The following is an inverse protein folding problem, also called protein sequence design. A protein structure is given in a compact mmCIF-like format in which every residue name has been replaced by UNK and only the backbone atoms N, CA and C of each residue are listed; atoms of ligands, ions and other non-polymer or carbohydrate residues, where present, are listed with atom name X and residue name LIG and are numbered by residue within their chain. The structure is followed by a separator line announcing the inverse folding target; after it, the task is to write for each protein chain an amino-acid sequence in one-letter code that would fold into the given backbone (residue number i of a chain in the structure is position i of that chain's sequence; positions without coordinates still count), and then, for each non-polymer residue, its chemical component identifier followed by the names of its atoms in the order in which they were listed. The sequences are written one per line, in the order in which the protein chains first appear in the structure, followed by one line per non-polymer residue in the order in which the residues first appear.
data_IF_552742112045
#
_entry.id   IF_552742112045
#
_cell.length_a   1.000
_cell.length_b   1.000
_cell.length_c   1.000
_cell.angle_alpha   90.00
_cell.angle_beta   90.00
_cell.angle_gamma   90.00
#
_symmetry.space_group_name_H-M   'P 1'
#
loop_
_entity.id
_entity.type
_entity.pdbx_description
1 polymer ?
#
# COMPACT_ATOMS: atom_id res chain seq x y z
N UNK A 1 -10.96 -2.26 -15.65
CA UNK A 1 -11.99 -1.34 -14.97
C UNK A 1 -11.56 0.17 -15.83
N UNK A 2 -12.94 0.41 -15.52
CA UNK A 2 -12.16 2.05 -16.08
C UNK A 2 -13.53 3.13 -14.80
N UNK A 3 -12.97 4.27 -14.41
CA UNK A 3 -13.81 5.58 -13.99
C UNK A 3 -13.80 6.84 -14.43
N UNK A 4 -14.36 7.51 -13.75
CA UNK A 4 -14.33 8.92 -14.20
C UNK A 4 -13.69 9.49 -13.04
N UNK A 5 -13.28 10.60 -12.40
CA UNK A 5 -12.71 11.30 -11.33
C UNK A 5 -13.64 11.25 -10.58
N UNK A 6 -14.83 11.89 -11.21
CA UNK A 6 -16.33 12.33 -10.39
C UNK A 6 -17.08 11.00 -9.90
N UNK A 7 -16.86 9.92 -10.30
CA UNK A 7 -17.11 8.59 -9.61
C UNK A 7 -16.52 7.80 -8.73
N UNK A 8 -15.10 8.05 -8.79
CA UNK A 8 -14.26 7.32 -8.05
C UNK A 8 -14.47 8.56 -6.90
N UNK A 9 -14.28 9.18 -6.89
CA UNK A 9 -14.05 10.72 -5.72
C UNK A 9 -15.63 10.20 -4.64
N UNK A 10 -16.57 10.08 -6.10
CA UNK A 10 -18.48 10.19 -5.42
C UNK A 10 -18.09 8.75 -4.01
N UNK A 11 -17.83 7.21 -5.12
CA UNK A 11 -17.72 6.62 -4.34
C UNK A 11 -16.82 5.85 -3.10
N UNK A 12 -15.45 6.75 -3.23
CA UNK A 12 -14.39 6.82 -1.80
C UNK A 12 -14.98 8.02 -0.84
N UNK A 13 -16.07 8.91 -0.80
CA UNK A 13 -16.81 9.60 -0.13
C UNK A 13 -17.85 8.91 0.19
N UNK A 14 -18.33 8.30 -0.30
CA UNK A 14 -19.92 7.08 -0.09
C UNK A 14 -19.22 5.87 0.50
N UNK A 15 -18.14 5.58 1.05
CA UNK A 15 -17.11 4.12 1.26
C UNK A 15 -17.88 3.33 0.89
N UNK A 16 -18.29 3.40 -1.16
CA UNK A 16 -18.02 2.30 -1.54
C UNK A 16 -17.17 1.36 -2.21
N UNK A 17 -16.34 1.02 -0.98
CA UNK A 17 -14.89 0.38 -1.17
C UNK A 17 -15.51 -0.88 -0.43
N UNK A 18 -14.55 -1.99 -0.76
CA UNK A 18 -13.94 -2.71 0.83
C UNK A 18 -12.81 -2.22 1.63
N UNK A 19 -12.96 -2.48 3.06
CA UNK A 19 -11.57 -2.72 3.33
C UNK A 19 -11.29 -3.77 3.84
N UNK A 20 -10.44 -4.44 3.59
CA UNK A 20 -9.79 -5.46 4.16
C UNK A 20 -8.50 -5.82 4.96
N UNK A 21 -8.42 -6.10 6.14
CA UNK A 21 -7.17 -6.57 6.89
C UNK A 21 -6.63 -7.79 7.08
N UNK A 22 -5.50 -8.65 7.15
CA UNK A 22 -4.96 -9.35 7.70
C UNK A 22 -3.93 -9.31 8.74
N UNK A 23 -3.72 -9.99 9.25
CA UNK A 23 -2.38 -9.54 10.41
C UNK A 23 -1.58 -10.68 10.48
N UNK A 24 -0.09 -10.79 10.23
CA UNK A 24 0.99 -11.53 10.81
C UNK A 24 1.45 -11.26 11.69
N UNK A 25 1.71 -12.10 12.78
CA UNK A 25 2.81 -11.91 14.09
C UNK A 25 3.91 -11.14 14.03
N UNK A 26 4.53 -11.36 12.86
CA UNK A 26 6.11 -11.18 12.31
C UNK A 26 6.33 -11.23 11.39
N UNK A 27 7.67 -10.45 11.08
CA UNK A 27 8.13 -10.80 10.08
C UNK A 27 8.44 -12.02 9.07
N UNK A 28 8.40 -13.18 9.83
CA UNK A 28 8.63 -14.34 9.28
C UNK A 28 8.13 -15.34 8.81
N UNK A 29 6.24 -15.14 9.55
CA UNK A 29 4.59 -15.14 9.36
C UNK A 29 4.76 -14.61 7.94
N UNK A 30 4.92 -13.83 7.41
CA UNK A 30 4.30 -12.79 6.54
C UNK A 30 3.57 -13.98 5.24
N UNK A 31 2.70 -13.78 5.20
CA UNK A 31 2.17 -14.86 3.88
C UNK A 31 1.05 -13.65 3.06
N UNK A 32 1.25 -13.81 1.99
CA UNK A 32 0.82 -13.07 1.15
C UNK A 32 -0.60 -13.60 -0.17
N UNK A 33 -0.51 -15.01 0.16
CA UNK A 33 -1.43 -15.45 -0.57
C UNK A 33 -3.56 -14.92 0.18
N UNK A 34 -3.39 -15.12 0.85
CA UNK A 34 -4.74 -14.31 1.13
C UNK A 34 -4.61 -12.81 1.14
N UNK A 35 -3.85 -11.91 0.91
CA UNK A 35 -3.76 -10.66 -0.20
C UNK A 35 -4.16 -10.90 -1.19
N UNK A 36 -3.31 -11.89 -2.57
CA UNK A 36 -3.89 -11.85 -3.49
C UNK A 36 -4.88 -12.28 -3.65
N UNK A 37 -5.00 -13.65 -2.61
CA UNK A 37 -6.57 -14.68 -3.14
C UNK A 37 -8.18 -13.44 -3.06
N UNK A 38 -7.71 -12.54 -1.95
CA UNK A 38 -8.54 -11.41 -2.09
C UNK A 38 -8.44 -9.99 -2.96
N UNK A 39 -7.47 -9.63 -3.56
CA UNK A 39 -7.09 -8.94 -4.57
C UNK A 39 -7.62 -9.37 -5.72
N UNK A 40 -6.88 -10.80 -6.40
CA UNK A 40 -8.05 -10.87 -7.19
C UNK A 40 -9.24 -11.19 -7.30
N UNK A 41 -9.63 -11.72 -6.00
CA UNK A 41 -11.30 -11.85 -6.04
C UNK A 41 -11.87 -10.62 -6.02
N UNK A 42 -11.82 -9.81 -5.48
CA UNK A 42 -12.24 -7.81 -5.58
C UNK A 42 -11.70 -7.41 -6.57
N UNK A 43 -10.93 -7.71 -7.73
CA UNK A 43 -10.56 -6.96 -8.44
C UNK A 43 -11.41 -7.45 -9.80
N UNK A 44 -11.52 -8.95 -10.05
CA UNK A 44 -12.63 -9.88 -10.96
C UNK A 44 -13.78 -9.49 -10.75
N UNK A 45 -14.30 -9.22 -9.29
CA UNK A 45 -15.46 -8.42 -8.91
C UNK A 45 -15.85 -6.97 -9.07
N UNK A 46 -15.04 -6.62 -10.25
CA UNK A 46 -14.61 -4.88 -10.57
C UNK A 46 -14.97 -4.22 -9.36
N UNK A 47 -14.60 -4.53 -7.71
CA UNK A 47 -14.50 -3.63 -6.86
C UNK A 47 -13.82 -2.69 -6.43
N UNK A 48 -13.64 -1.44 -5.94
CA UNK A 48 -12.53 -0.48 -5.13
C UNK A 48 -12.52 -1.34 -3.91
N UNK A 49 -11.19 -1.26 -3.51
CA UNK A 49 -10.83 -1.82 -2.30
C UNK A 49 -9.72 -1.27 -1.42
N UNK A 50 -9.41 -1.42 -0.26
CA UNK A 50 -7.93 -1.44 0.72
C UNK A 50 -7.76 -2.84 1.15
N UNK A 51 -6.75 -3.33 0.87
CA UNK A 51 -6.36 -4.24 1.87
C UNK A 51 -4.71 -4.26 2.41
N UNK A 52 -4.88 -4.76 3.45
CA UNK A 52 -3.48 -4.50 4.31
C UNK A 52 -3.48 -5.53 4.94
N UNK A 53 -2.31 -5.93 5.30
CA UNK A 53 -1.27 -6.76 5.74
C UNK A 53 -0.85 -6.26 7.06
N UNK A 54 -1.06 -6.40 8.09
CA UNK A 54 -0.53 -5.42 9.22
C UNK A 54 0.59 -6.92 10.14
N UNK A 55 2.10 -6.31 10.02
CA UNK A 55 2.84 -7.13 10.75
C UNK A 55 3.23 -6.48 12.16
N UNK A 56 2.73 -7.46 12.93
CA UNK A 56 2.56 -6.80 14.48
C UNK A 56 3.54 -6.64 14.69
N UNK A 57 4.15 -6.15 16.15
CA UNK A 57 5.69 -5.62 16.95
C UNK A 57 5.34 -4.18 17.53
N UNK A 58 6.69 -3.85 17.90
CA UNK A 58 6.54 -2.72 18.61
C UNK A 58 6.80 -1.43 17.69
N UNK A 59 6.99 -1.45 16.55
CA UNK A 59 6.62 -0.43 15.82
C UNK A 59 6.05 -1.13 14.41
N UNK A 60 5.10 -1.31 14.48
CA UNK A 60 3.74 -2.29 13.09
C UNK A 60 4.10 -1.76 11.89
N UNK A 61 4.35 -2.99 10.84
CA UNK A 61 4.97 -2.43 9.75
C UNK A 61 3.14 -2.75 8.70
N UNK A 62 2.96 -1.85 7.89
CA UNK A 62 1.90 -2.06 7.23
C UNK A 62 2.40 -1.96 5.85
N UNK A 63 1.75 -3.17 5.08
CA UNK A 63 1.72 -3.27 3.56
C UNK A 63 0.36 -3.47 3.08
N UNK A 64 0.28 -2.78 1.75
CA UNK A 64 -1.55 -2.85 1.20
C UNK A 64 -1.51 -2.86 0.18
N UNK A 65 -2.33 -3.35 -0.12
CA UNK A 65 -2.83 -3.03 -1.97
C UNK A 65 -3.91 -2.46 -1.97
N UNK A 66 -4.15 -1.54 -2.82
CA UNK A 66 -5.27 -0.24 -3.02
C UNK A 66 -5.40 -0.14 -4.16
N UNK A 67 -7.08 -0.15 -4.93
CA UNK A 67 -7.28 0.72 -5.85
C UNK A 67 -7.47 1.92 -6.17
N UNK A 68 -7.08 2.41 -6.97
CA UNK A 68 -7.49 4.53 -7.23
C UNK A 68 -6.72 4.36 -8.62
N UNK A 69 -7.15 5.80 -9.01
CA UNK A 69 -6.70 6.49 -10.31
C UNK A 69 -5.32 7.36 -10.12
N UNK A 70 -5.25 7.25 -8.78
CA UNK A 70 -3.57 8.53 -9.01
C UNK A 70 -2.66 7.68 -7.05
N UNK A 71 -1.40 7.79 -7.57
CA UNK A 71 -0.25 7.76 -6.26
C UNK A 71 -0.73 8.10 -5.03
N UNK A 72 -2.06 8.03 -4.73
CA UNK A 72 -2.33 8.43 -3.16
C UNK A 72 -3.56 7.51 -2.83
N UNK A 73 -3.26 7.06 -1.47
CA UNK A 73 -3.91 6.36 -0.19
C UNK A 73 -5.23 6.75 -0.32
N UNK A 74 -6.66 5.93 -0.77
CA UNK A 74 -7.98 6.49 -0.46
C UNK A 74 -8.40 7.27 0.61
N UNK A 75 -7.85 7.25 2.19
CA UNK A 75 -7.98 7.74 3.46
C UNK A 75 -7.31 9.20 2.77
N UNK A 76 -6.45 9.69 2.37
CA UNK A 76 -6.56 10.95 1.55
C UNK A 76 -7.64 11.79 0.59
N UNK A 77 -8.88 11.30 0.58
CA UNK A 77 -10.14 11.51 -0.36
C UNK A 77 -9.98 12.89 -0.38
N UNK A 78 -10.24 14.61 0.57
CA UNK A 78 -9.67 15.63 0.40
C UNK A 78 -8.62 15.81 -0.36
N UNK A 79 -7.51 15.44 -0.53
CA UNK A 79 -6.23 15.54 -1.62
C UNK A 79 -6.48 14.98 -2.81
N UNK A 80 -7.20 14.00 -2.78
CA UNK A 80 -7.73 13.42 -4.53
C UNK A 80 -8.41 13.88 -4.71
N UNK A 81 -9.56 14.38 -4.39
CA UNK A 81 -10.49 15.48 -4.67
C UNK A 81 -10.24 16.67 -5.40
N UNK A 82 -8.90 16.98 -5.03
CA UNK A 82 -8.41 18.64 -5.62
C UNK A 82 -7.56 17.97 -7.15
N UNK A 83 -6.51 16.58 -7.03
CA UNK A 83 -6.17 16.31 -8.03
C UNK A 83 -6.58 15.62 -9.21
N UNK A 84 -7.63 14.99 -8.65
CA UNK A 84 -8.41 14.31 -9.75
C UNK A 84 -9.47 15.10 -10.74
N UNK A 85 -8.79 14.44 -12.18
CA UNK A 85 -9.71 15.15 -13.39
C UNK A 85 -10.92 14.31 -13.61
N UNK A 86 -12.35 14.78 -13.69
CA UNK A 86 -12.85 14.17 -14.06
C UNK A 86 -13.30 13.69 -15.67
N UNK A 87 -12.69 13.94 -16.53
CA UNK A 87 -13.22 13.47 -17.98
C UNK A 87 -11.79 13.95 -18.79
N UNK A 88 -10.89 12.30 -19.13
CA UNK A 88 -11.67 11.13 -19.54
C UNK A 88 -11.58 10.09 -18.28
N UNK A 89 -12.80 9.41 -18.59
CA UNK A 89 -12.63 7.68 -18.03
C UNK A 89 -11.26 7.31 -18.23
N UNK A 90 -10.70 7.30 -17.12
CA UNK A 90 -9.60 6.62 -16.41
C UNK A 90 -9.15 5.60 -15.99
N UNK A 91 -7.85 4.49 -16.54
CA UNK A 91 -7.99 3.44 -16.52
C UNK A 91 -7.87 3.08 -14.79
N UNK A 92 -8.05 2.43 -14.18
CA UNK A 92 -8.43 1.84 -12.49
C UNK A 92 -6.73 1.23 -12.41
N UNK A 93 -6.05 1.32 -11.15
CA UNK A 93 -4.72 1.73 -11.45
C UNK A 93 -4.70 0.33 -9.67
N UNK A 94 -3.75 -0.69 -9.59
CA UNK A 94 -3.41 -0.83 -8.26
C UNK A 94 -2.15 -0.57 -7.89
N UNK A 95 -2.28 0.15 -6.76
CA UNK A 95 -1.19 0.81 -5.93
C UNK A 95 -0.73 -0.74 -4.81
N UNK A 96 0.43 -0.67 -4.70
CA UNK A 96 1.17 -1.35 -3.43
C UNK A 96 2.34 -0.35 -2.64
N UNK A 97 1.60 0.00 -1.22
CA UNK A 97 1.79 0.78 -0.56
C UNK A 97 2.57 -0.22 0.83
N UNK A 98 3.41 0.68 1.33
CA UNK A 98 4.25 0.08 2.84
C UNK A 98 4.18 1.56 3.64
N UNK A 99 3.71 1.52 4.75
CA UNK A 99 3.76 2.46 6.05
C UNK A 99 4.55 1.94 7.07
N UNK A 100 5.58 2.28 6.94
CA UNK A 100 6.64 2.69 8.24
C UNK A 100 7.32 3.84 8.99
N UNK A 101 7.98 3.84 9.74
CA UNK A 101 8.58 5.24 10.17
C UNK A 101 9.93 5.14 9.37
N UNK A 102 10.36 3.93 8.97
CA UNK A 102 11.95 3.72 8.38
C UNK A 102 11.60 3.65 6.61
N UNK A 103 10.51 3.96 6.09
CA UNK A 103 10.47 3.16 5.25
C UNK A 103 11.00 4.63 3.96
N UNK A 104 10.67 5.70 4.44
CA UNK A 104 11.06 6.85 4.24
C UNK A 104 10.57 8.39 4.72
N UNK A 105 10.40 9.38 4.56
CA UNK A 105 10.99 10.74 5.67
C UNK A 105 9.50 10.50 6.25
N UNK A 106 8.18 10.35 5.02
CA UNK A 106 7.24 10.91 5.66
C UNK A 106 6.27 9.46 6.15
N UNK A 107 7.09 8.31 6.26
CA UNK A 107 6.71 6.96 6.87
C UNK A 107 5.97 5.94 5.89
N UNK A 108 6.22 6.79 4.26
CA UNK A 108 4.92 6.34 3.23
C UNK A 108 6.08 5.70 2.34
N UNK A 109 5.50 4.65 1.35
CA UNK A 109 6.15 4.72 0.01
C UNK A 109 5.21 4.00 -0.57
N UNK A 110 4.93 4.23 -1.89
CA UNK A 110 3.58 3.74 -2.62
C UNK A 110 4.41 3.44 -4.09
N UNK A 111 4.05 2.93 -4.81
CA UNK A 111 4.20 2.59 -6.50
C UNK A 111 2.95 1.86 -7.06
N UNK A 112 3.09 2.22 -8.26
CA UNK A 112 2.32 1.17 -9.24
C UNK A 112 2.66 -0.42 -9.27
N UNK A 113 1.88 -0.83 -8.97
CA UNK A 113 1.43 -2.58 -9.12
C UNK A 113 1.61 -2.73 -10.93
N UNK A 114 0.17 -2.46 -11.10
CA UNK A 114 -0.39 -2.72 -12.48
C UNK A 114 -1.67 -2.10 -12.88
N UNK A 115 -2.02 -1.58 -14.09
CA UNK A 115 -3.64 -1.37 -14.08
C UNK A 115 -4.31 -2.58 -13.62
N UNK A 116 -5.82 -2.30 -13.14
CA UNK A 116 -6.85 -3.30 -13.20
C UNK A 116 -6.68 -4.31 -14.40
N UNK A 117 -6.61 -4.05 -15.51
CA UNK A 117 -6.58 -4.65 -17.07
C UNK A 117 -5.38 -5.61 -16.56
N UNK A 118 -4.40 -5.18 -16.67
CA UNK A 118 -3.03 -5.48 -16.73
C UNK A 118 -2.27 -6.89 -15.57
N UNK A 119 -3.36 -6.72 -14.58
CA UNK A 119 -3.69 -7.18 -13.57
C UNK A 119 -4.27 -8.60 -13.94
N UNK A 120 -5.54 -8.07 -14.19
CA UNK A 120 -6.65 -10.02 -14.35
C UNK A 120 -5.82 -9.98 -16.04
N UNK A 121 -4.97 -9.60 -16.72
CA UNK A 121 -4.25 -10.42 -17.77
C UNK A 121 -3.37 -11.20 -17.49
N UNK A 122 -2.50 -11.58 -16.66
CA UNK A 122 -1.32 -11.91 -15.89
C UNK A 122 -1.30 -11.81 -14.60
N UNK A 123 -1.90 -12.22 -13.86
CA UNK A 123 -2.22 -12.18 -12.55
C UNK A 123 -0.76 -12.72 -11.69
N UNK A 124 -0.27 -13.60 -11.79
CA UNK A 124 1.26 -14.33 -11.35
C UNK A 124 2.22 -13.53 -11.15
N UNK A 125 2.75 -12.70 -13.01
CA UNK A 125 3.50 -11.87 -12.90
C UNK A 125 3.50 -10.67 -12.07
N UNK A 126 2.40 -9.70 -11.81
CA UNK A 126 1.96 -8.85 -11.36
C UNK A 126 2.22 -8.89 -9.73
N UNK A 127 1.62 -9.78 -9.09
CA UNK A 127 1.59 -10.79 -7.41
C UNK A 127 2.97 -10.89 -7.37
N UNK A 128 3.67 -11.61 -8.41
CA UNK A 128 5.68 -11.53 -7.77
C UNK A 128 6.24 -10.41 -8.00
N UNK A 129 5.69 -9.09 -8.95
CA UNK A 129 5.85 -8.19 -8.44
C UNK A 129 5.89 -7.44 -7.72
N UNK A 130 5.12 -7.33 -6.60
CA UNK A 130 4.08 -6.81 -5.67
C UNK A 130 5.26 -7.72 -4.28
N UNK A 131 4.96 -8.89 -4.63
CA UNK A 131 5.72 -10.14 -3.70
C UNK A 131 7.13 -9.53 -3.61
N UNK A 132 8.32 -8.80 -4.39
CA UNK A 132 9.46 -8.70 -5.11
C UNK A 132 9.63 -7.31 -3.91
N UNK A 133 8.50 -6.45 -4.10
CA UNK A 133 8.33 -5.25 -4.04
C UNK A 133 8.76 -5.04 -2.41
N UNK A 134 7.47 -5.63 -1.67
CA UNK A 134 6.88 -5.95 -0.42
C UNK A 134 8.35 -6.33 0.25
N UNK A 135 9.04 -7.70 -0.02
CA UNK A 135 10.36 -8.32 0.48
C UNK A 135 11.35 -7.29 0.90
N UNK A 136 11.86 -6.25 -0.79
CA UNK A 136 12.93 -5.25 -0.58
C UNK A 136 12.72 -4.17 0.68
N UNK A 137 11.02 -4.05 0.93
CA UNK A 137 10.97 -3.10 1.69
C UNK A 137 10.79 -3.15 2.69
N UNK A 138 10.57 -4.60 3.11
CA UNK A 138 10.94 -5.08 4.55
C UNK A 138 12.49 -5.26 5.32
N UNK A 139 13.56 -5.42 4.22
CA UNK A 139 14.66 -6.15 4.21
C UNK A 139 15.52 -4.36 4.08
N UNK A 140 14.57 -3.17 3.57
CA UNK A 140 15.27 -2.21 4.45
C UNK A 140 15.19 -1.32 5.46
N UNK A 141 13.81 -2.02 5.81
CA UNK A 141 13.21 -1.57 7.24
C UNK A 141 14.06 -2.16 8.47
N UNK A 142 14.86 -3.64 7.96
CA UNK A 142 14.88 -4.32 8.93
C UNK A 142 16.20 -3.51 9.19
N UNK A 143 16.89 -3.25 7.86
CA UNK A 143 18.56 -2.86 8.07
C UNK A 143 18.44 -1.71 8.91
N UNK A 144 17.35 -0.57 8.49
CA UNK A 144 17.25 0.57 9.43
C UNK A 144 17.28 0.32 10.80
N UNK A 145 16.59 -0.53 11.08
CA UNK A 145 16.39 -0.87 12.98
C UNK A 145 17.57 -1.18 13.29
N UNK A 146 18.35 -1.89 12.31
CA UNK A 146 19.59 -2.72 13.05
C UNK A 146 21.01 -1.87 13.03
N UNK A 147 20.52 -0.40 11.92
CA UNK A 147 21.42 0.62 12.19
C UNK A 147 21.06 1.34 13.05
N UNK A 148 19.86 1.75 13.62
CA UNK A 148 19.57 2.87 15.03
C UNK A 148 20.07 1.77 16.04
N UNK A 149 19.74 0.58 16.04
CA UNK A 149 20.22 -0.01 17.59
C UNK A 149 21.62 -0.19 17.69
N UNK A 150 22.82 0.33 16.54
CA UNK A 150 24.13 -0.11 16.64
C UNK A 150 24.30 1.73 16.58
N UNK A 151 23.90 2.70 16.43
CA UNK A 151 24.18 3.74 16.59
C UNK A 151 24.41 4.19 17.84
N UNK A 152 25.92 4.60 18.22
CA UNK A 152 25.87 5.26 19.31
C UNK A 152 25.22 6.42 20.07
N UNK A 153 24.69 6.31 20.48
CA UNK A 153 23.99 7.44 21.99
C UNK A 153 24.66 8.23 21.73
N UNK A 154 24.24 9.49 20.74
CA UNK A 154 25.62 11.00 21.51
C UNK A 154 25.23 10.87 22.50
N UNK A 155 26.46 11.28 23.12
CA UNK A 155 26.93 12.05 24.32
C UNK A 155 26.22 13.13 24.14
N UNK A 156 25.26 13.93 25.30
CA UNK A 156 24.56 14.49 25.73
C UNK A 156 26.11 15.02 26.94
N UNK A 157 27.04 15.71 26.29
CA UNK A 157 27.55 16.88 26.31
C UNK A 157 27.25 17.73 27.18
N UNK A 158 27.15 18.04 28.26
CA UNK A 158 26.33 18.92 29.43
C UNK A 158 27.47 19.68 29.45
N UNK A 159 27.16 20.93 28.34
CA UNK A 159 27.76 22.65 28.73
C UNK A 159 27.00 23.33 29.96
N UNK A 160 28.00 22.91 31.09
CA UNK A 160 27.88 24.17 31.92
C UNK A 160 28.09 25.58 31.84
#
# INVERSE_FOLDING_TARGET
MQLTGNDFIAAIKDEQYDVKSFTAADQATVNLDDLFTYTEKALAESKLFSAELLISGDEPISLRLETGLINLPIRYTNAISKIVINDPETEVTLYMIVEHPLVTKSGLRIETAATVAAFLDDPETVETKIAAFFDKELTAINEAIEEQKNAPAEEIEDAE
#
